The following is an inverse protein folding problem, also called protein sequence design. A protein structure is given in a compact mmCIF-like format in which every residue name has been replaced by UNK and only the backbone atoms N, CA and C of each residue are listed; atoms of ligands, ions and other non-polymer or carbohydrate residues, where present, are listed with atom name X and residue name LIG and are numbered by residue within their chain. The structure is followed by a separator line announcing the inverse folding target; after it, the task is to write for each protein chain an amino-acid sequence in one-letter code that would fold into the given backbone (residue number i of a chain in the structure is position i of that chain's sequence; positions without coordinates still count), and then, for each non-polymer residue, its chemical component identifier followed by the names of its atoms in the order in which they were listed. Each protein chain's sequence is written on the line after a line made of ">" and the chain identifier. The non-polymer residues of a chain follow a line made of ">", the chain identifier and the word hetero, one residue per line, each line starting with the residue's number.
data_IF_732418959611
#
_entry.id   IF_732418959611
#
_cell.length_a   1.000
_cell.length_b   1.000
_cell.length_c   1.000
_cell.angle_alpha   90.00
_cell.angle_beta   90.00
_cell.angle_gamma   90.00
#
_symmetry.space_group_name_H-M   'P 1'
#
loop_
_entity.id
_entity.type
_entity.pdbx_description
1 polymer ?
#
# COMPACT_ATOMS: atom_id res chain seq x y z
N UNK A 1 37.77 15.29 -0.65
CA UNK A 1 36.82 13.74 -0.73
C UNK A 1 35.62 13.77 0.50
N UNK A 2 34.58 14.56 0.30
CA UNK A 2 33.69 14.77 1.92
C UNK A 2 33.00 13.29 1.63
N UNK A 3 32.95 12.65 2.45
CA UNK A 3 31.70 11.39 2.81
C UNK A 3 30.27 12.32 3.00
N UNK A 4 29.38 11.63 2.14
CA UNK A 4 28.37 12.40 2.44
C UNK A 4 27.44 12.01 3.38
N UNK A 5 27.03 12.29 4.34
CA UNK A 5 26.24 11.66 5.61
C UNK A 5 25.16 10.69 5.16
N UNK A 6 24.97 9.92 5.42
CA UNK A 6 23.67 9.08 4.82
C UNK A 6 23.02 8.96 5.50
N UNK A 7 22.74 9.86 6.97
CA UNK A 7 21.88 10.00 7.73
C UNK A 7 20.61 10.94 7.66
N UNK A 8 20.05 11.64 6.92
CA UNK A 8 19.09 12.03 6.23
C UNK A 8 17.40 10.94 6.49
N UNK A 9 17.23 11.85 8.24
CA UNK A 9 15.94 11.75 8.33
C UNK A 9 14.91 11.91 7.40
N UNK A 10 14.48 10.94 6.45
CA UNK A 10 13.43 11.58 5.38
C UNK A 10 12.44 11.91 6.41
N UNK A 11 12.23 13.06 7.55
CA UNK A 11 11.20 13.95 8.08
C UNK A 11 9.94 14.08 6.39
N UNK A 12 8.79 13.35 6.54
CA UNK A 12 7.75 13.41 5.81
C UNK A 12 6.92 13.99 6.85
N UNK A 13 6.42 15.18 6.01
CA UNK A 13 5.34 15.43 6.84
C UNK A 13 3.96 14.95 7.01
N UNK A 14 3.78 14.84 8.16
CA UNK A 14 2.49 13.53 8.37
C UNK A 14 1.57 13.86 7.52
N UNK A 15 1.38 13.81 6.43
CA UNK A 15 -0.16 13.52 5.65
C UNK A 15 -1.28 13.87 6.72
N UNK A 16 -1.65 14.80 6.88
CA UNK A 16 -2.76 14.68 7.67
C UNK A 16 -4.09 14.73 7.34
N UNK A 17 -4.05 13.48 7.29
CA UNK A 17 -5.52 12.89 7.12
C UNK A 17 -6.34 13.76 6.03
N UNK A 18 -6.37 14.22 4.93
CA UNK A 18 -7.17 14.76 4.11
C UNK A 18 -8.48 13.82 4.00
N UNK A 19 -9.14 14.26 4.76
CA UNK A 19 -10.97 14.04 5.28
C UNK A 19 -11.78 14.44 3.68
N UNK A 20 -12.26 13.09 3.13
CA UNK A 20 -12.80 13.38 1.87
C UNK A 20 -14.43 14.24 1.43
N UNK A 21 -14.28 14.75 3.05
CA UNK A 21 -15.72 15.58 3.63
C UNK A 21 -15.47 16.76 4.27
N UNK A 22 -14.47 17.53 4.53
CA UNK A 22 -14.31 18.70 5.17
C UNK A 22 -15.08 19.58 4.54
N UNK A 23 -16.18 20.01 5.67
CA UNK A 23 -16.87 21.52 4.57
C UNK A 23 -15.96 22.57 4.52
N UNK A 24 -15.17 23.18 5.64
CA UNK A 24 -14.77 24.35 5.90
C UNK A 24 -13.08 24.05 5.22
N UNK A 25 -12.59 22.89 4.60
CA UNK A 25 -11.30 23.12 3.66
C UNK A 25 -11.75 23.81 2.41
N UNK A 26 -11.21 25.14 2.28
CA UNK A 26 -11.06 25.71 1.15
C UNK A 26 -10.81 24.81 -0.34
N UNK A 27 -9.64 23.51 0.02
CA UNK A 27 -9.48 22.89 -1.54
C UNK A 27 -10.34 21.60 -1.94
N UNK A 28 -11.52 22.09 -0.68
CA UNK A 28 -12.50 20.69 -1.19
C UNK A 28 -13.34 20.77 -2.17
N UNK A 29 -13.27 20.05 -3.02
CA UNK A 29 -14.27 19.51 -4.39
C UNK A 29 -15.36 19.06 -3.74
N UNK A 30 -16.67 19.71 -4.03
CA UNK A 30 -18.10 19.08 -4.16
C UNK A 30 -17.87 18.06 -4.71
N UNK A 31 -19.15 17.25 -4.63
CA UNK A 31 -19.32 15.95 -5.57
C UNK A 31 -19.69 16.35 -7.09
N UNK A 32 -20.53 17.33 -6.75
CA UNK A 32 -21.10 17.85 -7.84
C UNK A 32 -19.83 17.99 -9.07
N UNK A 33 -18.92 18.56 -8.78
CA UNK A 33 -17.80 19.26 -9.49
C UNK A 33 -17.08 17.83 -9.43
N UNK A 34 -16.90 17.00 -8.64
CA UNK A 34 -16.08 15.81 -9.52
C UNK A 34 -16.78 14.94 -9.89
N UNK A 35 -18.44 14.67 -9.67
CA UNK A 35 -19.37 14.60 -11.13
C UNK A 35 -19.23 15.01 -12.69
N UNK A 36 -19.06 16.72 -12.59
CA UNK A 36 -18.64 17.22 -13.96
C UNK A 36 -17.34 16.50 -14.10
N UNK A 37 -16.16 16.65 -13.36
CA UNK A 37 -15.03 16.46 -14.00
C UNK A 37 -15.09 14.92 -14.68
N UNK A 38 -15.88 13.50 -14.71
CA UNK A 38 -16.03 12.63 -15.15
C UNK A 38 -16.59 12.89 -16.46
N UNK A 39 -18.07 13.73 -16.17
CA UNK A 39 -18.81 13.91 -17.56
C UNK A 39 -17.86 14.72 -18.64
N UNK A 40 -16.65 15.58 -18.13
CA UNK A 40 -16.00 16.15 -19.06
C UNK A 40 -14.52 14.78 -19.84
N UNK A 41 -14.19 14.47 -18.71
CA UNK A 41 -13.40 12.78 -18.89
C UNK A 41 -13.94 12.39 -20.30
N UNK A 42 -15.66 11.57 -20.24
CA UNK A 42 -16.52 11.02 -20.81
C UNK A 42 -16.20 11.52 -22.29
N UNK A 43 -16.73 12.84 -22.71
CA UNK A 43 -17.01 14.14 -23.71
C UNK A 43 -15.11 13.78 -24.53
N UNK A 44 -14.17 14.16 -23.68
CA UNK A 44 -12.81 14.29 -23.73
C UNK A 44 -12.69 12.41 -24.79
N UNK A 45 -13.02 11.66 -23.93
CA UNK A 45 -13.03 9.97 -24.78
C UNK A 45 -13.69 9.69 -26.13
N UNK A 46 -14.21 10.93 -26.42
CA UNK A 46 -15.85 10.48 -27.90
C UNK A 46 -16.88 10.34 -27.42
N UNK A 47 -17.25 9.91 -26.06
CA UNK A 47 -18.10 9.94 -25.30
C UNK A 47 -19.54 10.19 -25.48
N UNK A 48 -21.12 10.05 -25.61
CA UNK A 48 -22.45 11.10 -24.74
C UNK A 48 -22.73 11.14 -23.47
N UNK A 49 -22.00 11.93 -22.74
CA UNK A 49 -22.83 11.69 -21.24
C UNK A 49 -23.84 11.57 -21.03
N UNK A 50 -24.78 11.81 -21.79
CA UNK A 50 -26.29 11.63 -21.60
C UNK A 50 -26.85 10.91 -22.33
N UNK A 51 -26.33 9.59 -23.00
CA UNK A 51 -27.04 8.53 -23.38
C UNK A 51 -27.33 7.67 -22.41
N UNK A 52 -28.16 6.82 -22.24
CA UNK A 52 -28.68 6.04 -20.80
C UNK A 52 -27.53 5.25 -20.56
N UNK A 53 -26.73 4.53 -21.20
CA UNK A 53 -26.04 4.05 -20.39
C UNK A 53 -24.63 4.58 -19.32
N UNK A 54 -24.94 5.96 -19.65
CA UNK A 54 -23.68 6.55 -19.47
C UNK A 54 -24.41 7.50 -17.68
N UNK A 55 -25.77 7.98 -17.63
CA UNK A 55 -26.45 9.05 -17.37
C UNK A 55 -25.99 8.74 -15.64
N UNK A 56 -25.71 7.84 -15.41
CA UNK A 56 -25.66 7.77 -13.54
C UNK A 56 -23.66 7.13 -13.78
N UNK A 57 -22.68 6.87 -14.87
CA UNK A 57 -21.69 6.75 -14.36
C UNK A 57 -21.47 7.74 -13.47
N UNK A 58 -20.67 9.10 -13.98
CA UNK A 58 -20.68 9.99 -13.31
C UNK A 58 -20.87 9.61 -11.36
N UNK A 59 -21.39 9.63 -11.63
CA UNK A 59 -21.94 9.06 -9.43
C UNK A 59 -21.52 8.24 -9.26
N UNK A 60 -21.43 7.14 -10.15
CA UNK A 60 -20.76 5.94 -9.90
C UNK A 60 -19.29 5.83 -10.23
N UNK A 61 -18.73 6.29 -10.73
CA UNK A 61 -16.96 6.81 -10.71
C UNK A 61 -16.90 7.37 -9.03
N UNK A 62 -17.73 8.72 -8.85
CA UNK A 62 -17.28 8.82 -7.54
C UNK A 62 -17.51 8.33 -6.10
N UNK A 63 -19.00 7.72 -6.51
CA UNK A 63 -18.57 6.73 -5.23
C UNK A 63 -17.59 5.29 -5.55
N UNK A 64 -16.89 4.80 -6.51
CA UNK A 64 -15.96 3.99 -6.52
C UNK A 64 -14.47 4.50 -5.99
N UNK A 65 -14.30 5.93 -6.18
CA UNK A 65 -13.26 6.45 -6.24
C UNK A 65 -13.24 6.88 -4.42
N UNK A 66 -14.36 6.84 -3.25
CA UNK A 66 -14.46 7.12 -2.05
C UNK A 66 -13.95 5.35 -1.80
N UNK A 67 -14.25 4.28 -2.16
CA UNK A 67 -13.71 3.09 -1.84
C UNK A 67 -12.34 2.70 -2.35
N UNK A 68 -11.74 3.19 -3.14
CA UNK A 68 -10.71 3.13 -3.76
C UNK A 68 -9.40 3.77 -2.97
N UNK A 69 -9.76 4.79 -2.49
CA UNK A 69 -9.23 6.42 -1.97
C UNK A 69 -9.20 6.20 -0.42
N UNK A 70 -9.98 5.07 0.56
CA UNK A 70 -10.66 5.71 1.49
C UNK A 70 -9.26 5.54 2.27
N UNK A 71 -7.91 4.63 2.66
CA UNK A 71 -6.21 4.75 2.67
C UNK A 71 -6.25 6.68 3.35
N UNK A 72 -6.78 7.15 2.33
CA UNK A 72 -6.77 8.38 3.21
C UNK A 72 -7.46 9.06 4.07
N UNK A 73 -8.52 8.32 4.50
CA UNK A 73 -9.40 8.72 6.04
C UNK A 73 -8.86 8.07 7.63
N UNK A 74 -7.56 7.36 7.08
CA UNK A 74 -7.73 6.60 8.33
C UNK A 74 -5.66 6.34 8.60
N UNK A 75 -5.05 6.74 9.59
CA UNK A 75 -3.71 6.78 9.92
C UNK A 75 -3.44 4.56 9.99
N UNK A 76 -2.35 4.35 9.33
CA UNK A 76 -2.55 2.88 9.47
C UNK A 76 -2.02 2.22 10.09
N UNK A 77 -0.96 2.96 11.36
CA UNK A 77 -0.55 2.37 12.14
C UNK A 77 -1.59 2.39 13.82
N UNK A 78 -2.81 3.40 13.26
CA UNK A 78 -3.52 3.23 14.82
C UNK A 78 -4.15 1.35 14.52
N UNK A 79 -4.50 0.63 13.53
CA UNK A 79 -4.67 -0.64 13.48
C UNK A 79 -3.47 -1.61 14.53
N UNK A 80 -2.18 -0.90 14.36
CA UNK A 80 -0.98 -1.52 15.24
C UNK A 80 -1.20 -1.33 16.83
N UNK A 81 -2.14 -0.35 17.13
CA UNK A 81 -1.33 -0.07 18.53
C UNK A 81 -1.83 -0.84 19.77
N UNK A 82 -3.05 -1.95 19.31
CA UNK A 82 -3.86 -2.66 20.25
C UNK A 82 -3.20 -4.31 19.62
N UNK A 83 -2.60 -4.46 20.68
CA UNK A 83 -1.35 -5.56 20.61
C UNK A 83 -1.63 -5.91 21.69
N UNK A 84 -1.16 -7.43 22.04
CA UNK A 84 -1.26 -8.61 23.36
C UNK A 84 -0.16 -8.94 23.56
N UNK A 85 0.42 -8.89 24.97
CA UNK A 85 1.70 -9.62 25.49
C UNK A 85 1.35 -10.74 26.22
N UNK A 86 0.33 -11.89 25.59
CA UNK A 86 0.32 -12.96 26.55
C UNK A 86 0.55 -14.04 25.11
N UNK A 87 2.03 -13.97 24.99
CA UNK A 87 2.91 -14.45 23.66
C UNK A 87 3.58 -15.67 24.60
N UNK A 88 3.32 -16.34 25.56
CA UNK A 88 4.62 -17.29 26.18
C UNK A 88 5.70 -17.24 25.76
N UNK A 89 6.24 -16.19 26.00
CA UNK A 89 7.42 -16.28 25.00
C UNK A 89 8.20 -16.29 23.62
N UNK A 90 7.38 -16.22 22.79
CA UNK A 90 7.07 -16.39 21.21
C UNK A 90 8.08 -15.40 21.54
N UNK A 91 9.17 -15.65 20.23
CA UNK A 91 10.39 -15.13 19.95
C UNK A 91 10.46 -15.39 18.04
N UNK A 92 10.09 -16.19 18.02
CA UNK A 92 10.09 -16.78 16.79
C UNK A 92 9.52 -15.70 15.41
N UNK A 93 9.59 -15.82 14.24
CA UNK A 93 9.18 -14.94 13.31
C UNK A 93 7.93 -15.37 13.13
N UNK A 94 6.87 -14.38 12.68
CA UNK A 94 5.43 -13.82 12.34
C UNK A 94 5.68 -13.41 10.99
N UNK A 95 4.62 -14.40 9.95
CA UNK A 95 4.72 -14.20 8.63
C UNK A 95 2.85 -14.23 8.09
N UNK A 96 3.23 -13.45 7.63
CA UNK A 96 1.38 -13.36 7.18
C UNK A 96 1.68 -13.28 5.56
N UNK A 97 1.22 -13.89 4.75
CA UNK A 97 1.76 -14.30 3.21
C UNK A 97 0.25 -14.26 2.23
N UNK A 98 0.56 -13.89 1.30
CA UNK A 98 -0.68 -13.87 -0.04
C UNK A 98 -1.88 -13.26 0.63
N UNK A 99 -1.51 -11.58 1.05
CA UNK A 99 -2.56 -10.89 1.45
C UNK A 99 -2.51 -9.56 -0.01
N UNK A 100 -4.20 -10.33 -0.60
CA UNK A 100 -4.58 -9.57 -1.70
C UNK A 100 -4.43 -8.43 -1.35
N UNK A 101 -4.40 -7.53 -2.45
CA UNK A 101 -4.70 -5.82 -2.05
C UNK A 101 -4.72 -5.42 -3.71
N UNK A 102 -5.50 -4.64 -3.91
CA UNK A 102 -5.99 -3.00 -4.74
C UNK A 102 -4.90 -1.96 -4.46
N UNK A 103 -4.62 -1.09 -5.11
CA UNK A 103 -3.93 -0.13 -5.36
C UNK A 103 -4.34 0.80 -6.86
N UNK A 104 -3.94 1.73 -6.48
CA UNK A 104 -3.85 2.90 -7.80
C UNK A 104 -2.45 3.28 -8.17
N UNK A 105 -2.08 3.46 -9.17
CA UNK A 105 -0.52 4.07 -9.96
C UNK A 105 -0.55 5.62 -9.72
N UNK A 106 0.05 5.96 -8.71
CA UNK A 106 0.05 7.68 -9.28
C UNK A 106 0.48 8.35 -10.27
N UNK A 107 0.58 7.82 -11.17
CA UNK A 107 1.13 8.64 -12.72
C UNK A 107 0.34 8.34 -13.57
N UNK A 108 -0.75 7.16 -13.58
CA UNK A 108 -2.05 7.13 -14.51
C UNK A 108 -3.38 6.10 -14.14
N UNK A 109 -3.80 6.80 -12.96
CA UNK A 109 -4.68 6.05 -12.12
C UNK A 109 -5.13 5.00 -12.56
N UNK A 110 -4.27 4.04 -12.97
CA UNK A 110 -4.76 2.51 -13.47
C UNK A 110 -4.11 1.96 -11.86
N UNK A 111 -5.24 1.03 -12.11
CA UNK A 111 -4.86 -0.20 -11.09
C UNK A 111 -3.53 -0.50 -10.91
N UNK A 112 -3.51 -1.23 -10.05
CA UNK A 112 -2.51 -2.23 -8.98
C UNK A 112 -2.79 -3.28 -8.62
N UNK A 113 -3.17 -4.20 -8.94
CA UNK A 113 -3.41 -5.63 -8.64
C UNK A 113 -2.06 -6.42 -7.66
N UNK A 114 -1.93 -6.99 -6.65
CA UNK A 114 -1.12 -8.20 -6.28
C UNK A 114 -1.27 -8.50 -5.29
N UNK A 115 -0.02 -9.24 -4.49
CA UNK A 115 0.05 -9.96 -3.11
C UNK A 115 1.06 -9.33 -2.50
N UNK A 116 0.59 -8.82 -1.18
CA UNK A 116 1.83 -8.82 -0.26
C UNK A 116 1.90 -9.41 0.85
N UNK A 117 3.37 -9.69 1.36
CA UNK A 117 3.69 -10.86 2.13
C UNK A 117 4.39 -9.69 3.29
N UNK A 118 3.95 -9.99 4.28
CA UNK A 118 4.19 -9.34 5.87
C UNK A 118 4.86 -10.31 6.92
N UNK A 119 6.28 -10.15 7.70
CA UNK A 119 6.96 -10.77 8.15
C UNK A 119 7.52 -10.05 9.35
N UNK A 120 7.51 -10.09 10.43
CA UNK A 120 8.04 -9.41 12.05
C UNK A 120 8.60 -10.36 12.71
N UNK A 121 9.88 -10.12 13.31
CA UNK A 121 10.42 -10.69 14.37
C UNK A 121 9.94 -10.17 16.08
N UNK A 122 9.10 -10.70 16.71
CA UNK A 122 8.68 -10.06 17.84
C UNK A 122 9.26 -9.79 18.88
N UNK A 123 9.53 -8.78 19.53
CA UNK A 123 10.03 -8.81 21.10
C UNK A 123 9.57 -9.46 22.07
N UNK A 124 8.35 -8.25 22.34
CA UNK A 124 7.48 -7.72 23.34
C UNK A 124 6.52 -8.53 23.43
N UNK A 125 5.48 -7.62 22.35
CA UNK A 125 4.45 -7.79 21.73
C UNK A 125 4.18 -8.36 20.56
N UNK A 126 2.60 -8.86 20.44
CA UNK A 126 2.47 -9.37 18.70
C UNK A 126 0.76 -8.64 18.53
N UNK A 127 0.96 -8.67 17.73
CA UNK A 127 -0.30 -7.94 16.80
C UNK A 127 -1.21 -8.95 16.34
N UNK A 128 -2.50 -9.36 16.17
CA UNK A 128 -3.21 -9.30 15.67
C UNK A 128 -3.34 -9.46 14.29
N UNK A 129 -2.92 -10.66 13.52
CA UNK A 129 -2.79 -10.88 12.06
C UNK A 129 -3.97 -10.08 11.61
N UNK A 130 -5.09 -9.83 11.17
CA UNK A 130 -6.11 -9.37 10.79
C UNK A 130 -5.28 -7.56 10.78
N UNK A 131 -4.91 -7.26 11.42
CA UNK A 131 -4.21 -5.77 11.76
C UNK A 131 -2.94 -5.60 10.95
N UNK A 132 -2.49 -6.41 10.22
CA UNK A 132 -0.89 -6.27 9.37
C UNK A 132 -1.79 -6.40 7.82
N UNK A 133 -3.15 -7.34 7.64
CA UNK A 133 -3.77 -6.97 6.10
C UNK A 133 -3.95 -5.29 6.53
N UNK A 134 -4.92 -5.27 7.31
CA UNK A 134 -5.22 -3.48 7.53
C UNK A 134 -4.19 -2.61 7.56
N UNK A 135 -2.98 -2.98 7.83
CA UNK A 135 -1.83 -1.92 7.25
C UNK A 135 -1.60 -1.72 5.81
N UNK A 136 -1.62 -2.81 5.24
CA UNK A 136 -1.32 -3.10 3.99
C UNK A 136 -2.41 -2.18 2.88
N UNK A 137 -3.72 -2.47 3.23
CA UNK A 137 -5.22 -2.08 2.44
C UNK A 137 -5.14 -0.33 3.01
N UNK A 138 -4.93 -0.02 4.00
CA UNK A 138 -4.71 1.37 5.01
C UNK A 138 -3.79 2.09 4.00
N UNK A 139 -2.70 1.55 3.66
CA UNK A 139 -1.73 1.85 2.63
C UNK A 139 -1.92 1.87 0.91
N UNK A 140 -2.58 0.53 0.33
CA UNK A 140 -2.58 0.24 -0.56
C UNK A 140 -4.05 1.55 -1.21
N UNK A 141 -4.66 1.28 -0.23
CA UNK A 141 -5.82 2.46 -0.92
C UNK A 141 -5.82 4.01 -1.06
N UNK A 142 -4.66 4.07 -1.81
CA UNK A 142 -4.39 5.20 -2.25
C UNK A 142 -3.66 5.22 -3.31
N UNK A 143 -3.23 6.83 -3.91
CA UNK A 143 -2.26 6.79 -5.02
C UNK A 143 -0.41 6.86 -4.47
N UNK A 144 -0.02 5.36 -5.46
CA UNK A 144 0.98 5.22 -5.23
C UNK A 144 2.02 4.52 -6.07
N UNK A 145 3.14 4.56 -5.78
CA UNK A 145 4.30 3.76 -6.43
C UNK A 145 4.71 2.64 -5.49
N UNK A 146 4.54 1.72 -6.51
CA UNK A 146 4.87 -0.03 -5.44
C UNK A 146 6.25 -0.04 -4.14
N UNK A 147 7.29 0.71 -5.11
CA UNK A 147 8.55 1.00 -4.07
C UNK A 147 8.02 1.54 -2.86
N UNK A 148 7.27 2.74 -3.03
CA UNK A 148 6.99 3.29 -1.70
C UNK A 148 5.91 2.96 -1.13
N UNK A 149 4.58 2.13 -1.77
CA UNK A 149 4.08 1.38 -0.90
C UNK A 149 4.37 0.38 0.13
N UNK A 150 5.27 -0.35 -0.43
CA UNK A 150 6.39 -1.37 0.19
C UNK A 150 6.99 -0.93 1.75
N UNK A 151 7.84 0.27 1.15
CA UNK A 151 8.44 0.82 2.41
C UNK A 151 7.77 1.67 3.06
N UNK A 152 6.40 1.99 3.16
CA UNK A 152 5.74 2.68 4.44
C UNK A 152 4.82 1.47 4.70
N UNK A 153 4.23 0.31 4.42
CA UNK A 153 4.35 -0.30 5.33
C UNK A 153 4.87 -1.01 6.11
N UNK A 154 6.36 -1.20 5.90
CA UNK A 154 7.86 -1.58 6.55
C UNK A 154 7.69 -0.96 7.50
N UNK A 155 7.97 -0.06 7.56
CA UNK A 155 8.55 1.25 8.27
C UNK A 155 7.02 1.32 9.39
N UNK A 156 5.72 1.70 8.87
CA UNK A 156 4.82 1.51 9.87
C UNK A 156 5.23 0.63 10.62
N UNK A 157 5.17 -0.65 10.53
CA UNK A 157 5.05 -1.87 11.64
C UNK A 157 6.46 -1.82 12.07
N UNK A 158 7.69 -1.38 11.35
CA UNK A 158 8.67 -0.86 12.84
C UNK A 158 8.56 -0.03 13.69
N UNK A 159 8.11 1.37 13.02
CA UNK A 159 7.93 2.28 14.05
C UNK A 159 7.10 1.48 14.88
N UNK A 160 5.80 1.03 14.64
CA UNK A 160 4.73 1.22 16.02
C UNK A 160 4.94 0.19 16.84
N UNK A 161 5.36 -1.36 16.38
CA UNK A 161 5.44 -2.39 16.71
C UNK A 161 6.65 -2.29 17.76
N UNK A 162 7.78 -1.74 17.86
CA UNK A 162 9.26 -1.56 17.32
C UNK A 162 10.16 -3.30 17.38
N UNK A 163 9.61 -4.23 17.05
CA UNK A 163 10.27 -5.69 16.51
C UNK A 163 11.84 -5.74 16.14
N UNK A 164 12.30 -6.77 16.60
CA UNK A 164 13.66 -6.70 16.15
C UNK A 164 14.15 -6.80 14.87
N UNK A 165 12.76 -6.46 13.54
CA UNK A 165 13.18 -6.52 12.14
C UNK A 165 11.58 -7.00 11.96
N UNK A 166 11.33 -6.30 10.38
CA UNK A 166 10.37 -6.33 9.33
C UNK A 166 10.76 -6.69 7.97
N UNK A 167 10.09 -7.28 7.09
CA UNK A 167 9.86 -8.10 5.99
C UNK A 167 8.73 -7.60 5.56
N UNK A 168 9.09 -7.03 4.12
CA UNK A 168 7.88 -6.65 3.59
C UNK A 168 8.08 -6.75 1.70
N UNK A 169 7.53 -7.89 1.30
CA UNK A 169 7.44 -8.36 -0.34
C UNK A 169 6.26 -8.22 -0.76
N UNK A 170 6.37 -7.44 -2.14
CA UNK A 170 4.94 -7.10 -2.78
C UNK A 170 5.09 -7.86 -4.23
N UNK A 171 4.26 -8.41 -4.41
CA UNK A 171 4.04 -8.68 -6.14
C UNK A 171 2.86 -8.47 -6.57
N UNK A 172 3.74 -7.63 -7.81
CA UNK A 172 2.10 -6.70 -8.68
C UNK A 172 2.06 -6.81 -9.68
N UNK A 173 1.13 -7.29 -10.88
CA UNK A 173 0.79 -6.41 -11.80
C UNK A 173 0.33 -5.01 -12.10
N UNK A 174 1.08 -4.69 -12.86
CA UNK A 174 0.14 -2.77 -13.13
C UNK A 174 -0.64 -2.46 -14.99
N UNK A 175 -2.22 -2.43 -14.28
CA UNK A 175 -2.71 -2.17 -15.52
C UNK A 175 -2.05 -1.17 -16.47
N UNK A 176 -1.78 -0.03 -15.29
CA UNK A 176 -0.67 0.82 -16.74
C UNK A 176 0.46 0.65 -17.82
N UNK A 177 0.59 -1.00 -17.55
CA UNK A 177 1.60 -1.50 -18.34
C UNK A 177 1.06 -2.13 -19.20
N UNK A 178 -0.41 -2.82 -18.86
CA UNK A 178 -1.03 -3.80 -19.38
C UNK A 178 -1.79 -3.68 -20.30
N UNK A 179 -2.74 -2.82 -19.48
CA UNK A 179 -3.90 -2.48 -20.33
C UNK A 179 -2.95 -1.03 -21.94
N UNK A 180 -2.24 -0.58 -21.19
CA UNK A 180 -2.14 0.45 -22.21
C UNK A 180 -0.54 0.78 -22.56
N UNK A 181 -0.27 1.54 -23.11
CA UNK A 181 1.67 2.08 -22.82
C UNK A 181 2.41 0.92 -24.02
N UNK A 182 2.89 0.11 -23.27
CA UNK A 182 4.28 -1.11 -23.49
C UNK A 182 3.58 -2.54 -23.24
N UNK A 183 2.27 -2.33 -22.97
CA UNK A 183 0.96 -3.24 -23.82
C UNK A 183 2.00 -5.24 -22.90
N UNK A 184 2.58 -4.76 -21.69
CA UNK A 184 2.94 -6.30 -21.88
C UNK A 184 2.23 -6.78 -20.47
N UNK A 185 1.21 -8.12 -20.87
CA UNK A 185 0.60 -8.87 -20.33
C UNK A 185 1.67 -10.01 -19.21
N UNK A 186 0.96 -10.11 -18.01
CA UNK A 186 1.80 -11.35 -17.16
C UNK A 186 2.77 -11.05 -16.68
N UNK A 187 3.49 -9.54 -16.83
CA UNK A 187 4.47 -8.71 -16.34
C UNK A 187 4.23 -8.65 -14.65
N UNK A 188 4.83 -9.36 -13.38
CA UNK A 188 4.70 -8.72 -12.19
C UNK A 188 6.01 -7.62 -12.01
N UNK A 189 6.02 -7.09 -11.30
CA UNK A 189 7.20 -6.49 -10.62
C UNK A 189 7.22 -6.68 -9.06
N UNK A 190 7.88 -7.14 -8.89
CA UNK A 190 8.16 -7.48 -7.27
C UNK A 190 9.37 -6.44 -6.58
N UNK A 191 8.25 -6.21 -5.35
CA UNK A 191 9.91 -5.23 -4.28
C UNK A 191 9.42 -5.96 -3.27
N UNK A 192 10.99 -5.24 -2.10
CA UNK A 192 10.89 -5.62 -1.19
C UNK A 192 11.82 -4.87 0.14
N UNK A 193 11.50 -4.74 1.02
CA UNK A 193 11.63 -4.08 2.14
C UNK A 193 12.25 -4.95 3.18
N UNK A 194 13.17 -4.91 3.77
CA UNK A 194 14.07 -5.38 5.02
C UNK A 194 14.69 -4.51 5.30
N UNK A 195 14.25 -5.09 7.15
CA UNK A 195 14.62 -3.94 8.83
C UNK A 195 15.36 -4.82 9.81
N UNK A 196 16.38 -3.99 10.21
CA UNK A 196 16.68 -4.92 11.36
C UNK A 196 17.35 -6.67 11.33
N UNK A 197 16.45 -7.48 11.80
CA UNK A 197 17.38 -8.84 11.91
C UNK A 197 17.03 -9.44 10.26
N UNK A 198 16.09 -9.05 9.46
CA UNK A 198 16.16 -9.64 8.07
C UNK A 198 16.45 -8.71 7.22
N UNK A 199 17.43 -7.38 7.19
CA UNK A 199 18.50 -7.14 6.48
C UNK A 199 19.80 -7.78 6.86
N UNK A 200 19.61 -7.64 8.37
CA UNK A 200 21.01 -7.70 8.96
C UNK A 200 21.94 -9.15 8.81
N UNK A 201 20.69 -10.09 9.37
CA UNK A 201 20.99 -12.03 9.04
C UNK A 201 20.80 -12.32 7.62
N UNK A 202 21.04 -12.53 7.10
CA UNK A 202 20.77 -13.83 5.77
C UNK A 202 20.53 -14.92 5.61
N UNK A 203 20.12 -15.78 6.91
CA UNK A 203 19.59 -16.81 7.46
C UNK A 203 18.12 -16.50 7.63
N UNK A 204 17.72 -15.34 8.55
CA UNK A 204 16.53 -14.75 8.84
C UNK A 204 15.51 -14.57 7.84
N UNK A 205 16.43 -14.13 6.50
CA UNK A 205 16.18 -13.52 5.32
C UNK A 205 15.54 -14.73 4.53
N UNK A 206 16.68 -15.88 4.09
CA UNK A 206 16.65 -16.61 3.75
C UNK A 206 15.13 -17.46 3.90
N UNK A 207 15.04 -17.82 5.44
CA UNK A 207 13.52 -18.45 5.97
C UNK A 207 12.46 -17.79 5.50
N UNK A 208 12.46 -16.47 5.92
CA UNK A 208 11.38 -15.52 5.17
C UNK A 208 10.81 -16.15 3.99
N UNK A 209 11.64 -15.56 3.12
CA UNK A 209 11.45 -15.71 1.50
C UNK A 209 11.15 -17.41 0.90
N UNK A 210 11.72 -18.28 2.11
CA UNK A 210 10.93 -19.35 1.93
C UNK A 210 9.91 -20.00 2.33
N UNK A 211 9.21 -19.33 3.01
CA UNK A 211 8.02 -19.39 3.89
C UNK A 211 7.30 -18.50 2.92
N UNK A 212 7.30 -17.74 2.31
CA UNK A 212 6.47 -16.87 1.19
C UNK A 212 6.51 -17.26 -0.28
N UNK A 213 7.35 -18.74 -0.37
CA UNK A 213 7.36 -19.38 -2.08
C UNK A 213 8.59 -18.94 -2.59
N UNK A 214 9.39 -17.63 -2.53
CA UNK A 214 10.29 -17.50 -3.18
C UNK A 214 11.74 -17.70 -3.14
N UNK A 215 11.85 -19.11 -3.78
CA UNK A 215 12.52 -19.88 -3.80
C UNK A 215 13.98 -18.63 -4.57
N UNK A 216 14.99 -18.10 -3.94
CA UNK A 216 16.35 -18.06 -4.80
C UNK A 216 16.96 -19.14 -4.71
N UNK A 217 17.16 -19.62 -6.21
CA UNK A 217 18.03 -20.53 -6.25
C UNK A 217 19.34 -19.77 -6.02
N UNK A 218 20.00 -20.07 -4.80
CA UNK A 218 21.68 -20.22 -4.55
C UNK A 218 22.39 -20.74 -5.58
N UNK A 219 22.99 -20.36 -6.93
CA UNK A 219 24.38 -21.34 -7.09
C UNK A 219 25.16 -20.87 -6.82
#
# INVERSE_FOLDING_TARGET
>A
MRMLDANAKLHHPQAKGIRMSDPHNPTDVTREQAEEAVRTLLRWAGEDPAREGLLDTPKRVVKAYRDWFSGYESDPGDYLRRTFKEVAGYDEMVVLRDIEFESHCEHHMAPIIGRAHVGYMPTSRVVGISKLARVVDGFARRFQVQEKLTAEIAQCIQDTLQPAGVAVVIDASHECMTTRGVHKRGVSMITSQMLGTFRDDARTRAEFLQFIGIHGSVR
#
